data_IF_197773896594
#
_entry.id   IF_197773896594
#
_cell.length_a   1.000
_cell.length_b   1.000
_cell.length_c   1.000
_cell.angle_alpha   90.00
_cell.angle_beta   90.00
_cell.angle_gamma   90.00
#
_symmetry.space_group_name_H-M   'P 1'
#
loop_
_entity.id
_entity.type
_entity.pdbx_description
1 polymer ?
#
# COMPACT_ATOMS: atom_id res chain seq x y z
N UNK A 1 -3.19 2.64 -20.20
CA UNK A 1 -3.31 1.37 -19.32
C UNK A 1 -3.61 2.59 -17.84
N UNK A 2 -4.59 2.96 -16.83
CA UNK A 2 -4.68 2.86 -16.02
C UNK A 2 -4.15 1.78 -15.02
N UNK A 3 -3.44 2.30 -13.88
CA UNK A 3 -2.28 1.67 -13.45
C UNK A 3 -2.68 2.45 -11.65
N UNK A 4 -2.61 1.56 -10.56
CA UNK A 4 -3.15 2.22 -9.53
C UNK A 4 -2.59 1.86 -8.27
N UNK A 5 -1.03 1.97 -7.93
CA UNK A 5 -0.19 1.36 -6.99
C UNK A 5 -0.44 1.83 -5.66
N UNK A 6 -1.21 1.29 -4.99
CA UNK A 6 -1.22 1.38 -3.24
C UNK A 6 -0.46 0.36 -2.03
N UNK A 7 -0.49 1.24 -0.91
CA UNK A 7 0.03 0.58 0.24
C UNK A 7 -1.02 1.65 1.12
N UNK A 8 -1.05 0.55 2.80
CA UNK A 8 -1.72 1.34 4.22
C UNK A 8 -0.76 1.02 4.75
N UNK A 9 -1.22 2.43 5.96
CA UNK A 9 -0.64 2.32 7.01
C UNK A 9 -1.78 1.93 8.70
N UNK A 10 -1.41 1.41 9.17
CA UNK A 10 -2.18 0.98 10.35
C UNK A 10 -2.07 0.96 11.80
N UNK A 11 -2.88 1.30 12.50
CA UNK A 11 -2.74 1.25 13.91
C UNK A 11 -3.39 0.47 14.70
N UNK A 12 -3.47 -0.15 16.10
CA UNK A 12 -4.38 -1.17 16.84
C UNK A 12 -5.47 -0.09 17.18
N UNK A 13 -6.54 -0.72 16.24
CA UNK A 13 -8.22 -0.61 16.68
C UNK A 13 -8.59 -0.75 18.22
N UNK A 14 -7.81 0.16 18.58
CA UNK A 14 -8.36 0.78 20.07
C UNK A 14 -9.73 0.36 20.49
N UNK A 15 -10.60 1.17 19.69
CA UNK A 15 -12.21 0.49 20.11
C UNK A 15 -12.98 -0.80 19.68
N UNK A 16 -12.24 -1.22 18.50
CA UNK A 16 -12.36 -3.03 18.69
C UNK A 16 -11.96 -3.90 19.96
N UNK A 17 -10.62 -3.45 19.75
CA UNK A 17 -9.76 -3.90 21.42
C UNK A 17 -11.06 -3.40 22.75
N UNK A 18 -11.31 -3.01 22.52
CA UNK A 18 -12.23 -2.61 23.69
C UNK A 18 -13.23 -3.67 24.02
N UNK A 19 -13.97 -3.66 23.28
CA UNK A 19 -15.42 -4.56 22.61
C UNK A 19 -14.72 -6.10 23.00
N UNK A 20 -13.84 -6.62 22.25
CA UNK A 20 -13.09 -8.07 22.22
C UNK A 20 -12.41 -7.95 23.54
N UNK A 21 -11.96 -7.56 24.21
CA UNK A 21 -11.10 -7.67 25.34
C UNK A 21 -12.01 -7.10 26.74
N UNK A 22 -13.20 -6.39 26.52
CA UNK A 22 -13.60 -5.99 27.83
C UNK A 22 -12.84 -5.03 28.30
N UNK A 23 -12.19 -3.86 27.85
CA UNK A 23 -10.94 -2.81 28.45
C UNK A 23 -11.51 -1.45 28.38
N UNK A 24 -13.31 -1.44 29.20
CA UNK A 24 -13.92 -0.31 28.95
C UNK A 24 -13.12 0.63 29.72
N UNK A 25 -12.94 2.16 29.81
CA UNK A 25 -12.30 2.56 30.71
C UNK A 25 -10.75 2.97 30.63
N UNK A 26 -10.22 2.16 29.95
CA UNK A 26 -8.85 2.64 29.78
C UNK A 26 -8.53 3.61 28.79
N UNK A 27 -7.80 4.23 28.61
CA UNK A 27 -7.03 4.70 27.80
C UNK A 27 -6.68 4.37 26.52
N UNK A 28 -6.23 5.13 25.30
CA UNK A 28 -6.11 4.25 24.18
C UNK A 28 -4.73 3.40 24.09
N UNK A 29 -3.70 4.12 24.71
CA UNK A 29 -2.26 3.08 24.84
C UNK A 29 -2.48 1.63 26.04
N UNK A 30 -3.27 2.19 27.11
CA UNK A 30 -3.19 1.13 27.95
C UNK A 30 -4.15 -0.01 26.87
N UNK A 31 -5.04 0.36 26.51
CA UNK A 31 -5.75 -0.69 25.56
C UNK A 31 -4.49 -1.37 24.19
N UNK A 32 -4.28 -0.80 23.34
CA UNK A 32 -3.22 -1.16 22.81
C UNK A 32 -2.07 -1.76 23.30
N UNK A 33 -1.73 -1.52 24.69
CA UNK A 33 -0.41 -2.67 25.20
C UNK A 33 -0.98 -3.74 25.59
N UNK A 34 -2.28 -3.87 26.15
CA UNK A 34 -2.99 -5.26 25.92
C UNK A 34 -2.95 -5.87 25.08
N UNK A 35 -3.67 -5.25 23.95
CA UNK A 35 -3.78 -6.30 22.70
C UNK A 35 -2.38 -6.45 22.30
N UNK A 36 -1.04 -5.58 22.15
CA UNK A 36 0.13 -5.89 21.86
C UNK A 36 0.64 -7.69 22.88
N UNK A 37 0.05 -7.27 24.08
CA UNK A 37 1.13 -7.65 25.38
C UNK A 37 0.60 -9.68 24.90
N UNK A 38 -1.18 -9.63 24.66
CA UNK A 38 -2.14 -10.39 24.21
C UNK A 38 -1.87 -11.15 22.84
N UNK A 39 -1.35 -10.87 21.72
CA UNK A 39 -0.46 -10.80 20.57
C UNK A 39 0.25 -12.15 21.04
N UNK A 40 1.69 -11.39 21.73
CA UNK A 40 2.64 -12.08 22.27
C UNK A 40 2.65 -12.93 22.65
N UNK A 41 1.72 -12.96 23.62
CA UNK A 41 1.72 -14.62 23.92
C UNK A 41 1.49 -15.60 23.37
N UNK A 42 -0.21 -15.03 22.45
CA UNK A 42 0.15 -16.23 21.60
C UNK A 42 0.69 -16.78 20.37
N UNK A 43 1.53 -15.78 19.73
CA UNK A 43 2.38 -15.81 18.82
C UNK A 43 4.17 -15.50 18.52
N UNK A 44 4.60 -15.18 19.85
CA UNK A 44 5.52 -14.60 20.28
C UNK A 44 5.80 -13.12 19.27
N UNK A 45 4.92 -12.37 18.74
CA UNK A 45 5.66 -11.23 18.49
C UNK A 45 4.13 -10.38 18.18
N UNK A 46 4.43 -9.41 17.92
CA UNK A 46 3.17 -8.26 17.97
C UNK A 46 2.58 -7.98 17.23
N UNK A 47 2.52 -8.24 16.23
CA UNK A 47 2.15 -8.03 14.66
C UNK A 47 0.15 -8.31 14.99
N UNK A 48 -0.61 -7.81 15.00
CA UNK A 48 -1.67 -7.35 15.64
C UNK A 48 -2.90 -8.35 14.14
N UNK A 49 -4.04 -8.91 14.45
CA UNK A 49 -4.62 -9.62 13.57
C UNK A 49 -5.31 -8.63 12.82
N UNK A 50 -5.71 -8.66 11.78
CA UNK A 50 -5.99 -8.54 10.45
C UNK A 50 -7.32 -7.65 11.13
N UNK A 51 -7.91 -8.06 11.69
CA UNK A 51 -9.69 -7.40 12.40
C UNK A 51 -9.39 -6.14 12.76
N UNK A 52 -8.51 -6.14 13.46
CA UNK A 52 -8.25 -4.94 14.58
C UNK A 52 -6.36 -4.21 14.05
N UNK A 53 -6.67 -4.45 12.93
CA UNK A 53 -5.86 -3.44 11.99
C UNK A 53 -6.96 -2.03 11.90
N UNK A 54 -6.32 -0.78 12.64
CA UNK A 54 -7.55 0.49 11.93
C UNK A 54 -6.61 1.08 11.07
N UNK A 55 -6.94 1.42 9.89
CA UNK A 55 -6.23 2.37 9.00
C UNK A 55 -6.33 3.83 8.90
N UNK A 56 -5.19 4.36 8.83
CA UNK A 56 -4.44 5.68 9.52
C UNK A 56 -4.06 6.47 7.95
N UNK A 57 -3.84 5.71 7.20
CA UNK A 57 -3.67 6.53 5.99
C UNK A 57 -3.87 5.29 4.35
N UNK A 58 -3.77 5.86 3.25
CA UNK A 58 -3.77 5.09 1.68
C UNK A 58 -3.10 5.93 0.96
N UNK A 59 -2.22 5.63 0.69
CA UNK A 59 -1.21 6.50 -0.26
C UNK A 59 -0.95 5.83 -1.79
N UNK A 60 -1.36 6.48 -2.73
CA UNK A 60 -1.70 6.05 -4.23
C UNK A 60 -1.07 6.89 -4.95
N UNK A 61 0.22 5.69 -5.97
CA UNK A 61 0.70 6.51 -7.33
C UNK A 61 -0.75 6.11 -8.38
N UNK A 62 -1.01 6.93 -9.07
CA UNK A 62 -1.88 6.53 -10.14
C UNK A 62 -1.28 7.19 -11.33
N UNK A 63 -1.17 6.15 -12.38
CA UNK A 63 -0.61 6.31 -14.04
C UNK A 63 -2.30 6.17 -14.89
N UNK A 64 -2.05 7.40 -15.46
CA UNK A 64 -3.41 7.13 -16.32
C UNK A 64 -2.94 7.95 -17.63
N UNK A 65 -2.89 7.38 -18.74
CA UNK A 65 -2.82 8.44 -20.40
C UNK A 65 -1.12 8.92 -19.96
N UNK A 66 -1.41 10.53 -19.91
CA UNK A 66 -0.09 11.46 -20.02
C UNK A 66 0.04 11.63 -18.01
N UNK A 67 -0.60 11.34 -17.57
CA UNK A 67 -0.83 11.73 -16.14
C UNK A 67 0.02 10.74 -15.57
N UNK A 68 0.81 11.04 -14.44
CA UNK A 68 1.29 10.34 -13.06
C UNK A 68 1.30 10.98 -11.92
N UNK A 69 0.51 10.51 -10.86
CA UNK A 69 0.46 11.41 -9.38
C UNK A 69 0.93 10.52 -8.67
N UNK A 70 1.34 11.12 -7.71
CA UNK A 70 1.64 10.12 -6.19
C UNK A 70 1.16 11.24 -4.78
N UNK A 71 -0.03 10.56 -3.96
CA UNK A 71 -0.79 11.58 -3.16
C UNK A 71 -1.10 10.27 -2.13
N UNK A 72 -1.28 10.59 -0.65
CA UNK A 72 -2.20 10.08 0.24
C UNK A 72 -3.76 10.31 0.03
N UNK A 73 -4.57 9.37 0.12
CA UNK A 73 -6.42 9.66 -0.29
C UNK A 73 -6.68 10.69 1.03
N UNK A 74 -7.52 11.33 0.92
CA UNK A 74 -8.47 12.67 2.06
C UNK A 74 -7.42 13.61 2.14
N UNK A 75 -7.50 14.13 3.25
CA UNK A 75 -6.86 15.27 4.10
C UNK A 75 -6.37 14.51 4.62
N UNK A 76 -5.47 15.29 5.43
CA UNK A 76 -4.71 14.29 6.88
C UNK A 76 -5.99 13.89 7.73
N UNK A 77 -6.80 14.92 8.39
CA UNK A 77 -7.64 14.31 9.40
C UNK A 77 -8.96 14.07 8.43
N UNK A 78 -8.68 13.21 7.71
CA UNK A 78 -9.93 12.12 6.66
C UNK A 78 -9.82 11.36 7.56
N UNK A 79 -11.16 10.86 7.85
CA UNK A 79 -11.52 9.63 8.65
C UNK A 79 -11.36 8.60 8.18
N UNK A 80 -10.98 7.63 8.71
CA UNK A 80 -11.08 6.03 8.63
C UNK A 80 -11.70 5.41 7.18
N UNK A 81 -13.48 5.89 7.26
CA UNK A 81 -14.60 5.65 6.57
C UNK A 81 -13.91 6.55 5.25
N UNK A 82 -13.85 7.84 5.21
CA UNK A 82 -13.77 9.03 4.08
C UNK A 82 -12.33 7.98 3.23
N UNK A 83 -11.10 7.56 3.61
CA UNK A 83 -10.51 7.02 2.66
C UNK A 83 -10.59 5.82 2.16
N UNK A 84 -11.55 4.92 2.76
CA UNK A 84 -11.09 3.22 2.09
C UNK A 84 -12.70 3.64 0.99
N UNK A 85 -14.33 4.52 1.54
CA UNK A 85 -14.85 5.23 0.18
C UNK A 85 -13.37 5.61 -1.09
N UNK A 86 -12.97 6.62 -0.81
CA UNK A 86 -12.08 6.95 -1.74
C UNK A 86 -11.43 6.12 -2.71
N UNK A 87 -10.59 4.94 -2.20
CA UNK A 87 -10.13 3.90 -2.46
C UNK A 87 -11.01 3.42 -3.46
N UNK A 88 -11.68 2.73 -2.68
CA UNK A 88 -13.07 1.77 -3.68
C UNK A 88 -13.76 2.46 -4.74
N UNK A 89 -14.12 4.01 -4.61
CA UNK A 89 -14.35 4.48 -5.53
C UNK A 89 -13.49 4.80 -6.41
N UNK A 90 -12.25 5.28 -6.84
CA UNK A 90 -11.03 5.29 -7.50
C UNK A 90 -11.33 3.54 -8.31
N UNK A 91 -11.48 2.64 -7.38
CA UNK A 91 -11.85 1.63 -8.77
C UNK A 91 -12.91 1.76 -9.12
N UNK A 92 -13.94 1.63 -8.96
CA UNK A 92 -15.76 1.85 -9.39
C UNK A 92 -15.44 2.72 -10.83
N UNK A 93 -15.04 4.13 -10.35
CA UNK A 93 -14.67 4.97 -11.77
C UNK A 93 -13.50 4.51 -12.94
N UNK A 94 -11.94 4.35 -12.17
CA UNK A 94 -11.33 4.25 -13.06
C UNK A 94 -11.14 2.72 -14.18
N UNK A 95 -11.72 1.56 -13.12
CA UNK A 95 -11.51 0.37 -13.68
C UNK A 95 -10.11 -0.28 -13.25
N UNK A 96 -8.97 0.32 -12.57
CA UNK A 96 -7.42 0.53 -12.89
C UNK A 96 -7.19 -1.07 -13.11
N UNK A 97 -5.97 -1.35 -12.92
CA UNK A 97 -5.03 -2.76 -12.46
C UNK A 97 -4.53 -2.11 -11.33
N UNK A 98 -5.08 -2.53 -10.07
CA UNK A 98 -4.60 -2.04 -9.26
C UNK A 98 -3.27 -3.11 -8.39
N UNK A 99 -1.90 -2.53 -8.26
CA UNK A 99 -0.98 -2.91 -7.66
C UNK A 99 -0.26 -3.22 -6.41
N UNK A 100 -0.01 -3.62 -5.56
CA UNK A 100 0.27 -3.44 -4.15
C UNK A 100 1.74 -4.17 -4.25
N UNK A 101 2.63 -4.49 -3.10
CA UNK A 101 3.73 -5.38 -2.51
C UNK A 101 2.99 -6.31 -0.63
N UNK A 102 2.33 -7.50 -1.27
CA UNK A 102 1.98 -8.07 -0.16
C UNK A 102 0.97 -7.25 0.21
N UNK A 103 -0.23 -6.89 -0.27
CA UNK A 103 -1.41 -6.77 -0.69
C UNK A 103 -2.77 -7.20 -0.70
N UNK A 104 -2.31 -8.36 -0.85
CA UNK A 104 -2.78 -9.76 -0.11
C UNK A 104 -2.99 -10.65 0.86
N UNK A 105 -1.88 -10.40 1.28
CA UNK A 105 -1.51 -10.89 2.85
C UNK A 105 -1.81 -9.94 3.72
N UNK A 106 -2.13 -8.82 3.37
CA UNK A 106 -2.22 -8.04 4.53
C UNK A 106 -3.40 -6.51 3.90
N UNK A 107 -3.33 -5.83 3.09
CA UNK A 107 -3.67 -4.79 3.03
C UNK A 107 -5.30 -4.76 2.48
N UNK A 108 -5.55 -5.54 1.50
CA UNK A 108 -6.58 -6.26 1.08
C UNK A 108 -7.41 -6.56 1.93
N UNK A 109 -7.32 -7.91 2.43
CA UNK A 109 -7.75 -8.20 3.85
C UNK A 109 -8.41 -7.47 4.99
N UNK A 110 -7.15 -6.35 5.18
CA UNK A 110 -7.43 -5.30 6.32
C UNK A 110 -8.52 -4.16 5.51
N UNK A 111 -8.20 -3.94 4.56
CA UNK A 111 -9.33 -2.66 3.63
C UNK A 111 -10.74 -3.68 3.81
N UNK A 112 -10.48 -5.58 3.67
CA UNK A 112 -12.31 -5.84 3.56
C UNK A 112 -12.72 -5.51 4.86
N UNK A 113 -12.25 -6.29 6.58
CA UNK A 113 -12.47 -5.98 7.56
C UNK A 113 -12.71 -4.36 7.85
N UNK A 114 -12.42 -3.61 7.80
CA UNK A 114 -12.85 -2.38 7.71
C UNK A 114 -14.16 -1.97 6.59
N UNK A 115 -14.06 -2.12 5.36
CA UNK A 115 -15.27 -2.05 4.80
C UNK A 115 -16.14 -2.59 5.41
N UNK A 116 -16.20 -4.04 5.88
CA UNK A 116 -17.40 -4.84 6.75
C UNK A 116 -17.65 -3.33 7.98
N UNK A 117 -16.79 -3.02 8.81
CA UNK A 117 -17.55 -2.28 10.00
C UNK A 117 -18.03 -0.86 9.67
N UNK A 118 -17.54 -0.31 8.34
CA UNK A 118 -17.71 1.09 8.13
C UNK A 118 -19.44 1.01 7.50
N UNK A 119 -19.42 -0.58 6.64
CA UNK A 119 -20.62 -0.28 5.98
C UNK A 119 -20.56 0.21 4.72
N UNK A 120 -18.89 0.17 3.94
CA UNK A 120 -18.44 0.49 2.42
C UNK A 120 -19.04 -0.38 1.89
N UNK A 121 -19.86 0.13 0.60
CA UNK A 121 -19.93 -0.48 -0.67
C UNK A 121 -18.51 -0.46 -1.69
N UNK A 122 -18.45 -1.48 -2.26
CA UNK A 122 -17.40 -1.77 -3.29
C UNK A 122 -17.30 -3.08 -4.24
N UNK A 123 -18.84 -2.20 -5.30
CA UNK A 123 -18.94 -2.80 -6.13
C UNK A 123 -18.58 -3.77 -7.57
N UNK A 124 -17.62 -2.87 -8.00
CA UNK A 124 -16.98 -3.39 -8.79
C UNK A 124 -15.41 -4.29 -8.43
N UNK A 125 -15.25 -3.74 -7.05
CA UNK A 125 -13.93 -4.53 -6.48
C UNK A 125 -14.53 -5.96 -5.96
N UNK A 126 -15.18 -6.19 -5.93
CA UNK A 126 -16.36 -7.47 -5.52
C UNK A 126 -16.76 -8.23 -6.77
N UNK A 127 -16.98 -7.66 -8.00
CA UNK A 127 -17.34 -8.09 -9.65
C UNK A 127 -16.13 -9.32 -9.51
N UNK A 128 -16.84 -10.49 -9.75
CA UNK A 128 -15.76 -12.09 -10.09
C UNK A 128 -16.86 -12.45 -11.46
N UNK A 129 -18.18 -11.64 -12.23
CA UNK A 129 -17.92 -12.51 -13.30
C UNK A 129 -20.10 -12.61 -13.40
N UNK A 130 -20.40 -12.28 -12.25
CA UNK A 130 -22.07 -12.56 -12.07
C UNK A 130 -22.82 -11.25 -13.29
N UNK A 131 -22.40 -10.16 -12.80
CA UNK A 131 -23.11 -8.78 -13.10
C UNK A 131 -22.37 -8.22 -14.35
N UNK A 132 -21.14 -8.41 -14.49
CA UNK A 132 -20.58 -8.22 -15.81
C UNK A 132 -19.18 -9.12 -15.66
N UNK A 133 -19.66 -10.05 -17.22
CA UNK A 133 -19.02 -11.22 -17.96
C UNK A 133 -17.16 -10.63 -17.56
N UNK A 134 -16.58 -9.49 -18.42
CA UNK A 134 -15.46 -8.89 -18.14
C UNK A 134 -14.36 -9.19 -16.89
N UNK A 135 -15.16 -9.55 -15.72
CA UNK A 135 -14.43 -9.70 -14.20
C UNK A 135 -14.19 -11.42 -14.40
N UNK A 136 -15.12 -12.20 -15.11
CA UNK A 136 -14.90 -13.84 -14.74
C UNK A 136 -13.20 -13.90 -15.01
N UNK A 137 -12.95 -13.79 -15.61
CA UNK A 137 -11.45 -14.46 -15.81
C UNK A 137 -10.15 -13.34 -15.43
N UNK A 138 -10.64 -12.03 -14.92
CA UNK A 138 -10.24 -11.06 -14.67
C UNK A 138 -10.22 -10.00 -13.80
N UNK A 139 -10.49 -10.44 -12.54
CA UNK A 139 -11.11 -9.46 -11.21
C UNK A 139 -10.33 -9.08 -10.17
N UNK A 140 -10.62 -8.70 -9.29
CA UNK A 140 -9.53 -8.18 -8.40
C UNK A 140 -9.28 -9.27 -7.11
N UNK A 141 -9.83 -10.08 -6.91
CA UNK A 141 -10.49 -11.24 -5.91
C UNK A 141 -9.18 -12.49 -5.94
N UNK A 142 -9.26 -12.83 -7.20
CA UNK A 142 -8.56 -13.80 -7.85
C UNK A 142 -7.16 -14.30 -7.73
N UNK A 143 -6.70 -15.12 -7.13
CA UNK A 143 -4.65 -14.77 -7.08
C UNK A 143 -4.39 -14.76 -7.98
N UNK A 144 -5.09 -15.56 -9.15
CA UNK A 144 -3.67 -15.32 -10.43
C UNK A 144 -4.20 -14.57 -11.26
N UNK A 145 -4.88 -13.62 -11.30
CA UNK A 145 -5.70 -12.81 -12.05
C UNK A 145 -5.02 -11.50 -11.87
N UNK A 146 -4.81 -10.41 -13.28
CA UNK A 146 -4.06 -9.43 -13.56
C UNK A 146 -4.82 -8.22 -12.77
N UNK A 147 -6.36 -7.66 -12.39
CA UNK A 147 -6.49 -6.82 -12.03
C UNK A 147 -6.07 -6.43 -10.69
N UNK A 148 -5.62 -7.46 -9.47
CA UNK A 148 -5.06 -7.34 -9.27
C UNK A 148 -3.81 -7.55 -9.21
N UNK A 149 -2.34 -7.01 -8.97
CA UNK A 149 -0.71 -7.70 -9.30
C UNK A 149 -0.26 -7.18 -7.60
N UNK A 150 -0.39 -8.70 -7.02
CA UNK A 150 0.66 -8.33 -5.68
C UNK A 150 1.71 -8.88 -6.22
N UNK A 151 2.76 -7.88 -6.19
CA UNK A 151 4.14 -7.97 -7.18
C UNK A 151 4.88 -8.96 -5.72
N UNK A 152 5.05 -9.14 -4.64
CA UNK A 152 5.25 -9.88 -3.80
C UNK A 152 5.10 -11.53 -4.14
N UNK A 153 3.77 -11.56 -4.40
CA UNK A 153 3.38 -13.12 -4.49
C UNK A 153 3.65 -13.59 -6.05
N UNK A 154 3.60 -12.41 -7.18
CA UNK A 154 4.02 -12.99 -8.44
C UNK A 154 5.69 -13.24 -8.47
N UNK A 155 6.11 -12.28 -7.90
CA UNK A 155 7.84 -12.59 -8.01
C UNK A 155 8.35 -13.90 -7.47
N UNK A 156 7.97 -14.14 -6.17
CA UNK A 156 7.92 -14.98 -5.15
C UNK A 156 7.92 -16.67 -5.97
N UNK A 157 6.95 -16.22 -7.03
CA UNK A 157 6.99 -17.39 -7.79
C UNK A 157 5.02 -17.86 -7.44
N UNK A 158 4.49 -17.42 -5.78
CA UNK A 158 3.72 -18.25 -4.97
C UNK A 158 4.26 -18.75 -3.91
N UNK A 159 5.97 -18.80 -4.10
CA UNK A 159 6.58 -19.74 -2.89
C UNK A 159 6.75 -19.07 -1.47
N UNK A 160 5.88 -19.07 -0.82
CA UNK A 160 6.19 -18.46 1.10
C UNK A 160 7.52 -17.84 1.20
N UNK A 161 8.55 -19.16 0.71
CA UNK A 161 9.67 -19.21 1.33
C UNK A 161 10.88 -18.32 0.33
N UNK A 162 10.42 -17.49 -0.51
CA UNK A 162 11.26 -16.69 -1.49
C UNK A 162 10.40 -15.18 -1.20
N UNK A 163 9.27 -15.11 -0.82
CA UNK A 163 9.08 -13.66 -0.20
C UNK A 163 9.95 -12.97 0.31
N UNK A 164 10.31 -11.76 0.02
CA UNK A 164 11.20 -10.68 0.38
C UNK A 164 10.57 -9.46 0.33
N UNK A 165 11.17 -8.28 2.28
CA UNK A 165 10.73 -7.36 1.80
C UNK A 165 10.97 -5.99 0.28
N UNK A 166 10.08 -5.04 0.80
CA UNK A 166 10.08 -4.19 -0.41
C UNK A 166 11.14 -3.43 -0.20
N UNK A 167 11.90 -3.39 0.64
CA UNK A 167 13.11 -2.43 1.38
C UNK A 167 14.27 -3.13 0.44
N UNK A 168 14.45 -4.44 1.04
CA UNK A 168 15.26 -5.17 0.14
C UNK A 168 15.61 -5.23 -1.30
N UNK A 169 14.42 -5.37 -1.89
CA UNK A 169 14.32 -5.38 -3.31
C UNK A 169 14.40 -4.13 -3.98
N UNK A 170 14.18 -2.80 -3.58
CA UNK A 170 13.83 -1.63 -3.66
C UNK A 170 15.47 -1.30 -3.71
N UNK A 171 16.21 -1.17 -3.13
CA UNK A 171 17.49 -1.22 -2.66
C UNK A 171 18.28 -1.96 -3.63
N UNK A 172 18.03 -3.37 -3.84
CA UNK A 172 18.76 -4.13 -4.70
C UNK A 172 18.62 -3.97 -6.41
N UNK A 173 17.51 -2.82 -6.27
CA UNK A 173 16.82 -2.25 -7.79
C UNK A 173 18.07 -0.87 -7.77
N UNK A 174 18.13 -0.55 -6.85
CA UNK A 174 18.85 1.12 -6.22
C UNK A 174 18.12 2.57 -6.58
N UNK A 175 16.77 1.61 -6.03
CA UNK A 175 15.69 2.72 -5.85
C UNK A 175 16.04 3.01 -4.13
N UNK A 176 15.04 4.13 -3.70
CA UNK A 176 15.45 4.24 -2.55
C UNK A 176 15.81 3.57 -1.04
N UNK A 177 14.45 2.81 -1.56
CA UNK A 177 13.82 1.54 -0.29
C UNK A 177 13.70 2.81 1.31
N UNK A 178 14.29 1.85 2.11
CA UNK A 178 13.65 2.69 3.21
C UNK A 178 13.72 4.24 3.72
N UNK A 179 13.25 4.92 3.78
CA UNK A 179 13.48 6.60 4.08
C UNK A 179 13.30 6.96 5.49
N UNK A 180 13.99 6.06 6.83
CA UNK A 180 14.55 6.93 8.22
C UNK A 180 12.84 6.14 8.52
N UNK A 181 11.91 5.75 8.63
CA UNK A 181 9.91 5.37 9.03
C UNK A 181 9.79 4.12 8.92
N UNK A 182 9.94 3.26 9.53
CA UNK A 182 9.26 1.74 9.78
C UNK A 182 7.87 1.75 10.35
N UNK A 183 7.49 0.69 9.60
CA UNK A 183 5.75 0.27 10.21
C UNK A 183 6.10 -0.07 11.39
N UNK A 184 7.07 -0.40 12.12
CA UNK A 184 6.67 -0.71 13.66
C UNK A 184 7.01 0.89 14.40
N UNK A 185 7.05 1.63 14.11
CA UNK A 185 6.90 2.55 14.42
C UNK A 185 5.75 3.57 14.53
N UNK A 186 4.74 3.08 13.28
CA UNK A 186 3.47 4.03 12.81
C UNK A 186 2.49 4.33 14.30
N UNK A 187 2.87 3.08 15.18
CA UNK A 187 1.45 3.72 16.32
C UNK A 187 2.19 4.88 16.94
N UNK A 188 3.50 4.46 17.25
CA UNK A 188 4.21 6.12 18.27
C UNK A 188 3.72 7.24 17.47
N UNK A 189 4.47 7.44 16.35
CA UNK A 189 4.32 8.15 15.62
C UNK A 189 2.70 8.71 15.68
N UNK A 190 1.59 7.68 15.22
CA UNK A 190 -0.29 7.98 15.47
C UNK A 190 -0.13 8.69 17.36
N UNK A 191 0.41 8.49 17.98
CA UNK A 191 0.37 9.17 19.49
C UNK A 191 0.68 10.06 19.32
N UNK A 192 1.82 10.34 18.65
CA UNK A 192 2.51 11.94 18.78
C UNK A 192 1.78 12.63 18.13
N UNK A 193 0.82 12.08 17.37
CA UNK A 193 0.17 13.22 16.28
C UNK A 193 0.17 13.53 15.02
N UNK A 194 1.65 12.84 14.62
CA UNK A 194 2.55 13.00 13.61
C UNK A 194 1.86 12.35 12.43
N UNK A 195 0.52 12.12 11.85
CA UNK A 195 0.14 11.93 10.84
C UNK A 195 0.31 12.40 9.42
N UNK A 196 0.79 13.57 9.15
CA UNK A 196 1.53 13.84 8.14
C UNK A 196 3.03 13.16 7.95
N UNK A 197 3.22 13.12 8.52
CA UNK A 197 4.51 11.72 8.71
C UNK A 197 4.26 10.05 8.23
N UNK A 198 3.25 10.34 8.66
CA UNK A 198 3.25 8.32 8.53
C UNK A 198 2.31 8.61 7.33
N UNK A 199 1.98 9.32 6.56
CA UNK A 199 1.21 9.46 5.42
C UNK A 199 2.65 9.79 4.08
N UNK A 200 3.83 10.65 4.33
CA UNK A 200 5.03 10.63 3.70
C UNK A 200 5.40 9.83 3.87
N UNK A 201 5.86 8.47 4.33
CA UNK A 201 6.08 7.28 4.42
C UNK A 201 5.71 6.56 4.14
N UNK A 202 3.84 6.42 3.40
CA UNK A 202 3.23 5.63 2.98
C UNK A 202 3.25 6.15 1.74
N UNK A 203 3.49 7.66 1.20
CA UNK A 203 4.03 8.21 -0.33
C UNK A 203 5.34 7.45 -0.56
N UNK A 204 5.78 7.35 -0.14
CA UNK A 204 7.50 6.59 -0.11
C UNK A 204 7.31 5.26 -0.93
N UNK A 205 7.05 4.72 0.32
CA UNK A 205 6.44 2.80 0.12
C UNK A 205 5.60 2.53 -1.28
N UNK A 206 4.61 3.29 -1.81
CA UNK A 206 3.85 3.02 -3.05
C UNK A 206 4.81 3.54 -3.81
N UNK A 207 5.36 4.51 -4.32
CA UNK A 207 6.51 5.12 -4.82
C UNK A 207 7.57 3.62 -4.96
N UNK A 208 7.98 3.24 -4.71
CA UNK A 208 9.28 1.73 -4.31
C UNK A 208 8.38 0.76 -4.96
N UNK A 209 7.05 0.63 -4.66
CA UNK A 209 6.16 -0.63 -5.29
C UNK A 209 6.16 -0.07 -6.60
N UNK A 210 5.96 1.34 -6.86
CA UNK A 210 5.26 1.49 -8.34
C UNK A 210 6.86 1.53 -9.06
N UNK A 211 8.02 1.62 -8.75
CA UNK A 211 9.09 1.75 -9.55
C UNK A 211 10.05 0.09 -9.46
N UNK A 212 9.66 -0.83 -8.56
CA UNK A 212 9.48 -2.31 -8.41
C UNK A 212 8.76 -2.88 -10.05
N UNK A 213 7.29 -2.36 -9.97
CA UNK A 213 6.28 -2.32 -10.76
C UNK A 213 6.84 -1.82 -12.05
N UNK A 214 7.63 -0.98 -12.72
CA UNK A 214 7.87 -0.34 -13.65
C UNK A 214 9.07 -1.98 -14.13
N UNK A 215 10.25 -2.08 -13.48
CA UNK A 215 10.95 -3.11 -13.66
C UNK A 215 10.64 -4.35 -13.66
N UNK A 216 9.31 -4.52 -13.01
CA UNK A 216 8.96 -5.82 -13.28
C UNK A 216 8.21 -6.26 -14.77
N UNK A 217 7.57 -5.08 -15.13
CA UNK A 217 7.13 -4.38 -16.60
C UNK A 217 7.93 -4.80 -17.71
N UNK A 218 9.44 -4.25 -17.53
CA UNK A 218 10.03 -4.39 -18.42
C UNK A 218 10.72 -6.27 -18.22
N UNK A 219 11.07 -6.83 -17.15
CA UNK A 219 11.22 -8.34 -17.34
C UNK A 219 10.11 -9.41 -18.10
N UNK A 220 8.82 -8.44 -18.04
CA UNK A 220 7.71 -9.42 -18.29
C UNK A 220 7.14 -9.47 -19.97
N UNK A 221 8.37 -8.10 -20.64
CA UNK A 221 8.30 -7.66 -21.74
C UNK A 221 7.07 -6.76 -21.98
N UNK A 222 6.03 -6.45 -21.15
CA UNK A 222 5.29 -5.22 -21.83
C UNK A 222 6.09 -3.86 -21.65
N UNK A 223 7.30 -3.56 -20.98
CA UNK A 223 7.85 -2.29 -21.45
C UNK A 223 9.38 -2.99 -22.29
N UNK A 224 9.34 -2.07 -22.87
CA UNK A 224 11.30 -2.27 -23.64
C UNK A 224 12.04 -1.29 -22.83
N UNK A 225 13.11 -1.32 -22.85
CA UNK A 225 14.24 -0.39 -21.92
C UNK A 225 13.96 0.93 -22.52
N UNK A 226 13.65 1.54 -23.47
CA UNK A 226 13.50 3.04 -23.91
C UNK A 226 11.94 3.36 -22.82
N UNK A 227 11.28 2.75 -23.53
CA UNK A 227 9.98 2.74 -22.14
C UNK A 227 10.25 2.74 -20.98
N UNK A 228 11.05 1.78 -20.34
CA UNK A 228 11.41 1.84 -18.82
C UNK A 228 12.02 3.24 -18.67
N UNK A 229 12.94 3.55 -19.09
CA UNK A 229 13.91 4.48 -19.18
C UNK A 229 12.81 6.33 -19.12
N UNK A 230 12.03 6.24 -19.69
CA UNK A 230 11.18 7.34 -20.02
C UNK A 230 9.89 7.91 -18.73
N UNK A 231 9.21 6.37 -18.55
CA UNK A 231 8.82 6.20 -17.44
C UNK A 231 8.95 6.62 -16.01
N UNK A 232 10.37 6.12 -15.73
CA UNK A 232 11.18 6.74 -14.58
C UNK A 232 11.80 8.19 -14.73
N UNK A 233 11.92 8.65 -15.97
CA UNK A 233 12.03 10.11 -16.27
C UNK A 233 10.96 10.83 -15.71
N UNK A 234 9.83 10.24 -16.02
CA UNK A 234 8.63 10.59 -15.76
C UNK A 234 8.46 10.77 -13.93
N UNK A 235 8.22 10.05 -13.94
CA UNK A 235 8.59 9.57 -11.90
C UNK A 235 9.16 11.04 -11.09
N UNK A 236 10.61 10.95 -11.87
CA UNK A 236 11.50 11.87 -11.39
C UNK A 236 10.70 13.47 -11.49
N UNK A 237 10.46 13.62 -12.66
CA UNK A 237 9.54 15.36 -13.31
C UNK A 237 8.52 15.30 -12.33
N UNK A 238 8.06 14.24 -12.17
CA UNK A 238 6.57 14.48 -11.54
C UNK A 238 6.99 14.61 -10.13
N UNK A 239 8.05 13.81 -9.30
CA UNK A 239 7.89 14.33 -8.10
C UNK A 239 8.86 15.84 -7.58
N UNK A 240 10.00 16.17 -8.59
CA UNK A 240 10.41 17.61 -8.84
C UNK A 240 9.43 18.83 -8.39
N UNK A 241 8.41 18.54 -9.84
CA UNK A 241 7.34 19.60 -9.54
C UNK A 241 6.06 19.62 -8.43
N UNK A 242 6.24 18.42 -7.87
CA UNK A 242 5.65 18.21 -6.29
C UNK A 242 6.37 19.34 -5.49
N UNK A 243 7.47 19.18 -5.65
CA UNK A 243 8.17 19.88 -4.47
C UNK A 243 7.86 19.52 -3.03
N UNK A 244 7.73 18.65 -2.52
CA UNK A 244 7.22 18.28 -1.30
C UNK A 244 8.69 17.70 -0.42
N UNK A 245 9.05 17.94 0.63
CA UNK A 245 10.46 17.56 1.63
C UNK A 245 10.82 16.35 0.92
N UNK A 246 9.56 14.81 1.43
CA UNK A 246 10.15 13.95 1.43
C UNK A 246 10.02 13.06 -0.05
N UNK A 247 9.35 13.94 -0.86
CA UNK A 247 9.58 13.85 -2.31
C UNK A 247 11.35 14.19 -2.89
N UNK A 248 12.16 15.15 -2.43
CA UNK A 248 13.27 15.75 -2.39
C UNK A 248 14.59 14.92 -2.06
N UNK A 249 13.90 14.24 -0.51
CA UNK A 249 15.03 13.10 0.16
C UNK A 249 15.13 12.02 -1.01
N UNK A 250 13.35 11.40 -1.14
CA UNK A 250 13.19 9.88 -1.85
C UNK A 250 14.52 10.35 -3.20
N UNK A 251 14.08 11.57 -4.15
CA UNK A 251 15.14 11.55 -5.46
C UNK A 251 16.52 11.49 -5.10
N UNK A 252 17.01 12.37 -3.85
CA UNK A 252 18.28 12.01 -2.95
C UNK A 252 18.93 11.05 -2.99
N UNK A 253 18.33 10.07 -2.82
CA UNK A 253 18.46 8.56 -2.79
C UNK A 253 18.26 7.57 -3.55
N UNK A 254 17.75 7.73 -4.62
CA UNK A 254 17.70 7.49 -5.92
C UNK A 254 18.68 7.17 -6.57
N UNK A 255 19.61 6.20 -6.33
CA UNK A 255 21.01 6.20 -6.96
C UNK A 255 20.57 6.20 -8.65
N UNK A 256 21.68 6.81 -9.40
CA UNK A 256 21.35 7.04 -10.70
C UNK A 256 22.32 6.05 -11.60
N UNK A 257 23.06 5.22 -10.99
CA UNK A 257 24.32 4.23 -10.95
C UNK A 257 23.71 2.66 -12.09
N UNK A 258 22.75 2.40 -11.54
CA UNK A 258 21.76 1.11 -12.13
C UNK A 258 21.38 0.86 -13.03
N UNK A 259 21.39 1.92 -13.83
CA UNK A 259 20.21 2.36 -15.19
C UNK A 259 21.35 2.27 -16.63
N UNK A 260 22.99 2.06 -15.90
CA UNK A 260 23.81 2.07 -17.29
C UNK A 260 24.36 0.77 -17.52
N UNK A 261 24.27 -0.42 -16.65
CA UNK A 261 24.95 -1.81 -16.58
C UNK A 261 24.01 -2.84 -17.23
N UNK A 262 23.57 -2.65 -18.56
CA UNK A 262 23.30 -3.58 -19.57
C UNK A 262 23.95 -4.09 -20.43
#
# INVERSE_FOLDING_TARGET
MNVFVFDIETVPDVEGGRRLYDLDGLDDKEVANIMFHKRRQETGNDFLRLPVQKIVAISVVLRSHDRLAVWSLGEEEASEKEIIERFFTGIDKYIPTIVSWNGKGFDLPVLHYRSLIHGIPAQRYWETGEHDQSFKWNNYLSRYHRRHTDLMDIIAGYENRAIAPLDQIATLLGFPGKMGMSGAKVWDYYQEGKLADIRNYCETDVLNTYLVYLRFQLINGNLNHEEYLQETKLVRSTLKNENKPHFTEFLENWSQEILTQG
#
